data_IF_692409785105
#
_entry.id   IF_692409785105
#
_cell.length_a   1.000
_cell.length_b   1.000
_cell.length_c   1.000
_cell.angle_alpha   90.00
_cell.angle_beta   90.00
_cell.angle_gamma   90.00
#
_symmetry.space_group_name_H-M   'P 1'
#
loop_
_entity.id
_entity.type
_entity.pdbx_description
1 polymer ?
#
# COMPACT_ATOMS: atom_id res chain seq x y z
N UNK A 1 -16.91 -1.20 4.95
CA UNK A 1 -15.92 -0.45 3.58
C UNK A 1 -14.95 -0.50 4.23
N UNK A 2 -13.62 -0.41 4.00
CA UNK A 2 -12.54 -0.76 4.62
C UNK A 2 -12.22 0.84 5.37
N UNK A 3 -11.43 0.99 6.77
CA UNK A 3 -10.95 2.23 7.58
C UNK A 3 -10.55 2.36 7.74
N UNK A 4 -10.05 3.66 8.13
CA UNK A 4 -8.75 3.93 9.12
C UNK A 4 -8.45 2.69 10.07
N UNK A 5 -9.43 2.14 11.13
CA UNK A 5 -8.79 1.27 11.83
C UNK A 5 -8.44 0.50 11.70
N UNK A 6 -9.34 -0.24 10.34
CA UNK A 6 -8.71 -1.76 9.84
C UNK A 6 -7.35 -1.46 8.82
N UNK A 7 -7.06 -0.43 8.30
CA UNK A 7 -5.42 -0.58 8.16
C UNK A 7 -4.74 -0.02 8.91
N UNK A 8 -5.22 0.49 10.25
CA UNK A 8 -3.82 0.58 11.42
C UNK A 8 -3.48 -1.13 11.96
N UNK A 9 -4.90 -1.79 11.93
CA UNK A 9 -4.55 -3.14 12.17
C UNK A 9 -3.83 -3.59 11.53
N UNK A 10 -3.50 -3.80 10.32
CA UNK A 10 -3.26 -4.57 9.40
C UNK A 10 -1.69 -4.16 9.72
N UNK A 11 -1.75 -2.67 9.69
CA UNK A 11 -0.34 -2.30 9.77
C UNK A 11 0.32 -2.33 11.23
N UNK A 12 -0.73 -3.19 12.05
CA UNK A 12 -0.01 -3.26 13.44
C UNK A 12 0.66 -4.99 12.88
N UNK A 13 -0.39 -5.81 12.21
CA UNK A 13 0.16 -7.19 12.13
C UNK A 13 1.24 -7.52 11.30
N UNK A 14 1.49 -6.52 10.53
CA UNK A 14 2.92 -6.33 9.96
C UNK A 14 4.17 -6.10 10.44
N UNK A 15 3.84 -4.99 11.06
CA UNK A 15 5.13 -4.11 12.28
C UNK A 15 5.11 -5.62 13.54
N UNK A 16 4.19 -6.41 13.56
CA UNK A 16 4.76 -6.52 15.76
C UNK A 16 5.67 -8.14 15.19
N UNK A 17 5.51 -8.38 13.84
CA UNK A 17 6.39 -9.77 14.09
C UNK A 17 5.20 -10.92 13.60
N UNK A 18 4.08 -10.72 13.81
CA UNK A 18 2.86 -11.76 13.81
C UNK A 18 2.54 -12.10 12.45
N UNK A 19 2.46 -11.66 11.40
CA UNK A 19 2.57 -12.10 9.97
C UNK A 19 3.55 -13.49 9.77
N UNK A 20 5.23 -12.44 9.78
CA UNK A 20 6.26 -13.89 9.71
C UNK A 20 6.18 -14.70 10.60
N UNK A 21 5.30 -14.99 11.76
CA UNK A 21 5.11 -16.16 12.82
C UNK A 21 3.98 -16.78 12.13
N UNK A 22 2.85 -16.46 11.49
CA UNK A 22 2.01 -16.76 10.83
C UNK A 22 2.42 -17.75 9.70
N UNK A 23 3.01 -17.18 8.72
CA UNK A 23 4.03 -17.29 7.74
C UNK A 23 4.75 -18.61 7.47
N UNK A 24 5.15 -18.79 8.70
CA UNK A 24 6.36 -19.63 9.14
C UNK A 24 5.63 -20.95 10.02
N UNK A 25 4.31 -20.65 10.57
CA UNK A 25 3.50 -22.13 11.10
C UNK A 25 2.86 -22.43 9.83
N UNK A 26 2.54 -21.41 8.91
CA UNK A 26 1.38 -22.12 8.55
C UNK A 26 1.44 -22.55 7.29
N UNK A 27 0.73 -23.49 6.77
CA UNK A 27 0.61 -24.80 5.45
C UNK A 27 0.96 -24.01 4.44
N UNK A 28 1.32 -24.48 3.18
CA UNK A 28 1.51 -24.11 1.83
C UNK A 28 0.37 -23.17 1.45
N UNK A 29 -0.74 -23.85 1.13
CA UNK A 29 -1.74 -22.62 1.14
C UNK A 29 -1.61 -21.35 1.70
N UNK A 30 -1.55 -21.74 3.05
CA UNK A 30 -1.61 -20.38 4.18
C UNK A 30 -0.60 -19.36 3.79
N UNK A 31 0.52 -19.92 3.40
CA UNK A 31 1.16 -18.70 2.92
C UNK A 31 1.60 -18.84 1.73
N UNK A 32 0.64 -19.06 0.38
CA UNK A 32 0.55 -18.62 -1.01
C UNK A 32 -0.63 -17.21 -0.72
N UNK A 33 -1.77 -17.78 0.00
CA UNK A 33 -2.59 -16.62 0.36
C UNK A 33 -1.84 -15.37 1.21
N UNK A 34 -1.02 -15.76 2.45
CA UNK A 34 -0.35 -14.28 2.84
C UNK A 34 0.53 -13.56 1.90
N UNK A 35 0.99 -14.37 0.74
CA UNK A 35 2.15 -13.92 0.04
C UNK A 35 0.97 -12.97 -1.43
N UNK A 36 -0.45 -13.43 -1.61
CA UNK A 36 -1.10 -13.35 -2.59
C UNK A 36 -2.05 -11.58 -2.00
N UNK A 37 -2.05 -12.11 -0.36
CA UNK A 37 -2.52 -10.65 -0.11
C UNK A 37 -1.67 -9.59 0.41
N UNK A 38 -0.16 -9.62 0.85
CA UNK A 38 1.03 -8.49 0.53
C UNK A 38 1.07 -8.16 -0.83
N UNK A 39 0.83 -9.44 -1.79
CA UNK A 39 1.38 -8.82 -3.31
C UNK A 39 -0.14 -7.61 -3.64
N UNK A 40 -1.02 -8.25 -3.33
CA UNK A 40 -2.65 -7.07 -3.75
C UNK A 40 -2.35 -5.54 -2.47
N UNK A 41 -1.78 -5.44 -1.45
CA UNK A 41 -1.67 -4.56 -0.70
C UNK A 41 -0.47 -3.53 -1.47
N UNK A 42 0.29 -4.01 -1.86
CA UNK A 42 1.42 -3.35 -2.63
C UNK A 42 0.81 -2.84 -4.21
N UNK A 43 -0.64 -3.55 -4.79
CA UNK A 43 -0.72 -2.22 -5.76
C UNK A 43 -1.67 -1.65 -5.41
N UNK A 44 -2.47 -1.57 -4.37
CA UNK A 44 -3.41 -0.69 -3.72
C UNK A 44 -2.72 0.51 -3.10
N UNK A 45 -0.92 0.26 -2.11
CA UNK A 45 0.01 1.47 -2.32
C UNK A 45 0.17 1.81 -3.51
N UNK A 46 0.11 1.35 -4.92
CA UNK A 46 0.84 2.28 -6.04
C UNK A 46 -0.33 2.69 -6.59
N UNK A 47 -1.97 2.31 -6.12
CA UNK A 47 -3.04 2.81 -7.41
C UNK A 47 -3.34 3.83 -6.22
N UNK A 48 -2.99 3.88 -4.77
CA UNK A 48 -3.46 5.06 -4.28
C UNK A 48 -2.46 6.80 -3.70
N UNK A 49 -1.21 6.35 -4.20
CA UNK A 49 -0.11 6.94 -4.47
C UNK A 49 -0.86 7.64 -5.97
N UNK A 50 -0.64 6.95 -7.03
CA UNK A 50 -1.03 7.41 -8.14
C UNK A 50 -2.36 8.43 -7.65
N UNK A 51 -3.25 8.07 -7.22
CA UNK A 51 -4.57 8.85 -7.03
C UNK A 51 -4.24 10.11 -6.46
N UNK A 52 -3.75 9.63 -4.72
CA UNK A 52 -3.03 11.03 -3.93
C UNK A 52 -2.59 12.28 -5.41
N UNK A 53 -1.30 11.91 -5.78
CA UNK A 53 -0.84 12.54 -7.08
C UNK A 53 -1.78 13.11 -8.05
N UNK A 54 -2.87 12.30 -8.31
CA UNK A 54 -3.95 13.33 -9.55
C UNK A 54 -4.77 14.39 -8.79
N UNK A 55 -4.61 13.51 -7.41
CA UNK A 55 -5.77 15.12 -6.64
C UNK A 55 -4.91 15.83 -6.34
N UNK A 56 -4.06 16.00 -5.55
CA UNK A 56 -3.19 16.85 -5.25
C UNK A 56 -2.30 17.65 -6.60
N UNK A 57 -2.05 17.44 -7.82
CA UNK A 57 -1.81 17.80 -8.92
C UNK A 57 -2.83 18.56 -9.63
N UNK A 58 -4.03 17.76 -9.95
CA UNK A 58 -4.73 18.18 -11.12
C UNK A 58 -5.71 19.80 -10.48
N UNK A 59 -5.48 20.38 -9.70
CA UNK A 59 -5.90 21.90 -9.53
C UNK A 59 -4.56 23.24 -9.02
N UNK A 60 -3.38 22.43 -9.53
CA UNK A 60 -1.97 23.19 -9.25
C UNK A 60 -1.61 23.78 -10.63
N UNK A 61 -1.63 24.72 -11.28
CA UNK A 61 -1.09 25.23 -12.45
C UNK A 61 0.56 24.90 -12.52
N UNK A 62 0.63 23.62 -13.69
CA UNK A 62 2.26 23.15 -13.69
C UNK A 62 3.32 24.42 -14.01
N UNK A 63 3.98 24.64 -13.18
CA UNK A 63 5.00 25.56 -13.25
C UNK A 63 5.31 25.62 -14.58
N UNK A 64 5.55 26.47 -15.62
CA UNK A 64 6.19 26.67 -16.74
C UNK A 64 7.50 26.32 -17.21
N UNK A 65 7.80 25.27 -17.79
CA UNK A 65 9.03 24.95 -18.28
C UNK A 65 10.47 26.00 -17.81
N UNK A 66 11.61 25.79 -17.40
CA UNK A 66 12.39 26.66 -17.29
C UNK A 66 12.63 27.73 -18.56
N UNK A 67 12.79 28.78 -18.54
CA UNK A 67 12.96 29.52 -19.48
C UNK A 67 14.58 29.78 -19.34
N UNK A 68 15.69 28.68 -20.02
CA UNK A 68 16.69 29.74 -20.45
C UNK A 68 16.84 30.54 -20.80
N UNK A 69 17.98 31.42 -20.19
CA UNK A 69 18.48 32.47 -20.57
C UNK A 69 20.12 32.69 -20.21
#
# INVERSE_FOLDING_TARGET
MLTANDLTELENYIRSGELEADFKDGCENDRHYLLELLEKLMDLGDLADAAATRIIFKGLPVPPPPTDK
#
